data_IF_386818056279
#
_entry.id   IF_386818056279
#
_cell.length_a   1.000
_cell.length_b   1.000
_cell.length_c   1.000
_cell.angle_alpha   90.00
_cell.angle_beta   90.00
_cell.angle_gamma   90.00
#
_symmetry.space_group_name_H-M   'P 1'
#
loop_
_entity.id
_entity.type
_entity.pdbx_description
1 polymer ?
#
# COMPACT_ATOMS: atom_id res chain seq x y z
N UNK A 1 -5.73 23.47 -6.19
CA UNK A 1 -6.52 22.03 -5.99
C UNK A 1 -5.80 21.33 -5.05
N UNK A 2 -6.94 20.46 -4.03
CA UNK A 2 -5.79 19.44 -3.36
C UNK A 2 -5.37 18.16 -3.73
N UNK A 3 -3.97 18.27 -3.26
CA UNK A 3 -2.87 16.99 -3.76
C UNK A 3 -3.39 15.76 -4.14
N UNK A 4 -3.28 14.93 -4.62
CA UNK A 4 -4.35 13.43 -4.38
C UNK A 4 -3.39 12.57 -3.87
N UNK A 5 -4.22 11.70 -2.51
CA UNK A 5 -3.39 10.92 -1.96
C UNK A 5 -3.61 9.45 -2.43
N UNK A 6 -2.41 9.03 -2.01
CA UNK A 6 -2.51 7.55 -2.95
C UNK A 6 -2.03 6.94 -1.59
N UNK A 7 -2.61 5.76 -0.92
CA UNK A 7 -2.38 4.02 0.13
C UNK A 7 -1.92 3.59 0.07
N UNK A 8 -1.12 2.95 0.10
CA UNK A 8 -0.23 1.74 -0.64
C UNK A 8 -0.39 1.01 0.84
N UNK A 9 -0.76 -0.03 1.48
CA UNK A 9 -0.77 -1.09 2.38
C UNK A 9 0.04 -2.41 1.87
N UNK A 10 0.64 -2.90 2.45
CA UNK A 10 1.14 -4.11 1.78
C UNK A 10 1.66 -5.03 3.24
N UNK A 11 1.23 -6.54 3.18
CA UNK A 11 2.01 -7.23 4.26
C UNK A 11 3.08 -8.59 3.49
N UNK A 12 3.97 -8.93 4.12
CA UNK A 12 5.05 -9.75 3.51
C UNK A 12 5.51 -10.77 4.91
N UNK A 13 5.16 -11.97 4.32
CA UNK A 13 5.73 -12.78 5.69
C UNK A 13 7.64 -13.23 5.43
N UNK A 14 7.92 -13.28 4.02
CA UNK A 14 9.49 -13.42 3.77
C UNK A 14 9.90 -12.34 2.86
N UNK A 15 9.53 -11.22 2.88
CA UNK A 15 10.38 -10.06 2.81
C UNK A 15 9.84 -9.71 0.84
N UNK A 16 9.34 -10.54 0.23
CA UNK A 16 9.39 -10.55 -1.22
C UNK A 16 8.21 -9.64 -1.50
N UNK A 17 7.04 -9.54 -0.88
CA UNK A 17 5.92 -8.92 -1.03
C UNK A 17 6.22 -7.04 -0.55
N UNK A 18 7.32 -7.16 0.42
CA UNK A 18 7.80 -5.78 0.96
C UNK A 18 8.64 -5.26 -0.06
N UNK A 19 9.70 -5.84 -0.82
CA UNK A 19 10.41 -5.79 -1.75
C UNK A 19 9.68 -4.98 -2.87
N UNK A 20 8.68 -5.69 -3.48
CA UNK A 20 7.60 -5.77 -4.16
C UNK A 20 6.84 -4.02 -3.86
N UNK A 21 6.41 -4.15 -2.81
CA UNK A 21 5.41 -2.65 -2.01
C UNK A 21 6.43 -1.24 -1.74
N UNK A 22 7.86 -1.70 -1.91
CA UNK A 22 8.74 -0.19 -2.07
C UNK A 22 9.36 -0.15 -3.44
N UNK A 23 9.23 -1.42 -4.04
CA UNK A 23 9.22 -0.64 -5.35
C UNK A 23 8.14 0.10 -6.43
N UNK A 24 7.19 -0.60 -5.33
CA UNK A 24 5.82 0.86 -6.19
C UNK A 24 6.15 2.01 -5.52
N UNK A 25 6.18 2.00 -3.66
CA UNK A 25 6.72 3.17 -3.27
C UNK A 25 7.60 4.43 -4.16
N UNK A 26 8.62 3.67 -4.38
CA UNK A 26 9.99 4.28 -5.53
C UNK A 26 8.97 4.90 -6.68
N UNK A 27 8.41 4.47 -7.62
CA UNK A 27 7.84 4.66 -8.52
C UNK A 27 6.34 5.63 -8.36
N UNK A 28 5.79 5.43 -7.36
CA UNK A 28 5.15 6.53 -6.92
C UNK A 28 5.28 7.71 -6.26
N UNK A 29 6.63 7.79 -5.86
CA UNK A 29 7.28 9.10 -5.36
C UNK A 29 8.85 9.47 -6.84
N UNK A 30 8.35 8.84 -7.69
CA UNK A 30 8.87 9.37 -9.11
C UNK A 30 8.71 11.12 -9.36
N UNK A 31 9.55 11.82 -9.83
CA UNK A 31 9.63 13.15 -9.82
C UNK A 31 7.87 13.97 -10.91
N UNK A 32 8.26 13.21 -11.62
CA UNK A 32 6.84 13.51 -12.78
C UNK A 32 5.36 12.78 -12.38
N UNK A 33 5.51 12.37 -10.98
CA UNK A 33 3.95 12.05 -10.77
C UNK A 33 3.88 13.06 -9.14
N UNK A 34 2.69 13.67 -9.52
CA UNK A 34 2.40 14.35 -8.29
C UNK A 34 1.15 13.76 -7.05
N UNK A 35 1.35 13.23 -6.42
CA UNK A 35 0.61 12.74 -5.35
C UNK A 35 1.41 12.62 -4.00
N UNK A 36 0.44 12.94 -2.87
CA UNK A 36 1.11 12.32 -2.05
C UNK A 36 0.78 11.32 -1.15
N UNK A 37 1.84 10.13 -0.86
CA UNK A 37 1.83 8.39 -0.39
C UNK A 37 2.10 8.56 0.70
N UNK A 38 0.52 7.50 1.56
CA UNK A 38 0.90 7.13 2.57
C UNK A 38 1.72 5.40 2.02
N UNK A 39 2.49 4.96 2.90
CA UNK A 39 2.90 3.83 3.08
C UNK A 39 2.77 2.87 4.74
N UNK A 40 1.81 1.74 4.28
CA UNK A 40 1.98 1.07 5.65
C UNK A 40 2.20 -0.56 5.23
N UNK A 41 2.57 -1.44 5.79
CA UNK A 41 2.11 -2.35 6.59
C UNK A 41 0.59 -2.50 7.03
N UNK A 42 0.08 -4.18 6.73
CA UNK A 42 -1.06 -4.23 6.65
C UNK A 42 -1.93 -3.90 8.35
N UNK A 43 -1.01 -4.37 8.71
CA UNK A 43 -1.29 -4.33 10.22
C UNK A 43 -1.17 -3.04 11.66
N UNK A 44 -0.71 -1.90 10.73
CA UNK A 44 -0.56 -0.62 10.68
C UNK A 44 -1.28 0.45 10.16
N UNK A 45 -2.02 -0.54 9.21
CA UNK A 45 -3.30 0.67 8.53
C UNK A 45 -4.32 1.23 9.35
N UNK A 46 -4.91 1.96 9.11
CA UNK A 46 -5.93 2.54 10.23
C UNK A 46 -7.25 2.82 9.26
N UNK A 47 -8.33 2.90 9.64
CA UNK A 47 -9.90 3.29 8.95
C UNK A 47 -9.54 4.91 8.35
N UNK A 48 -8.99 5.74 9.25
CA UNK A 48 -8.52 7.07 8.67
C UNK A 48 -7.46 6.73 7.45
N UNK A 49 -6.38 6.16 7.37
CA UNK A 49 -5.42 5.99 6.10
C UNK A 49 -6.90 6.09 4.51
N UNK A 50 -7.76 5.01 4.95
CA UNK A 50 -8.59 4.67 4.06
C UNK A 50 -9.87 6.05 3.62
N UNK A 51 -10.00 6.35 4.33
CA UNK A 51 -10.83 7.46 4.28
C UNK A 51 -9.94 8.65 4.12
N UNK A 52 -9.10 8.59 4.17
CA UNK A 52 -8.31 9.93 3.55
C UNK A 52 -7.60 9.54 1.75
N UNK A 53 -7.42 8.65 1.53
CA UNK A 53 -6.71 7.91 0.18
C UNK A 53 -7.75 8.15 -0.90
N UNK A 54 -7.17 9.00 -2.12
CA UNK A 54 -7.93 9.40 -3.66
C UNK A 54 -7.77 8.09 -4.20
N UNK A 55 -6.29 7.01 -3.85
CA UNK A 55 -6.24 5.87 -4.48
C UNK A 55 -5.60 4.67 -3.81
N UNK A 56 -6.11 3.46 -3.92
CA UNK A 56 -5.57 2.57 -3.24
C UNK A 56 -4.93 1.51 -4.06
N UNK A 57 -3.45 0.97 -3.43
CA UNK A 57 -2.67 -0.10 -4.05
C UNK A 57 -2.47 -1.38 -2.86
N UNK A 58 -2.68 -2.61 -2.89
CA UNK A 58 -3.02 -3.69 -2.19
C UNK A 58 -1.89 -4.47 -2.38
N UNK A 59 -0.71 -4.77 -1.54
CA UNK A 59 0.02 -5.35 -2.18
C UNK A 59 0.40 -6.84 -0.26
N UNK A 60 0.29 -8.18 -1.69
CA UNK A 60 -0.19 -9.40 -0.80
C UNK A 60 0.51 -10.58 -1.13
N UNK A 61 1.01 -11.43 -0.33
CA UNK A 61 0.88 -12.67 -0.91
C UNK A 61 0.00 -13.44 -0.46
N UNK A 62 0.20 -14.25 -2.01
CA UNK A 62 -0.75 -15.12 -1.89
C UNK A 62 -1.13 -16.31 -1.04
N UNK A 63 -2.28 -16.68 -0.34
CA UNK A 63 -2.38 -17.77 0.51
C UNK A 63 -3.88 -18.38 0.11
N UNK A 64 -3.51 -19.93 -0.35
CA UNK A 64 -4.28 -20.51 -1.17
C UNK A 64 -5.40 -20.18 -1.62
N UNK A 65 -4.79 -19.10 -2.96
CA UNK A 65 -5.72 -18.51 -3.73
C UNK A 65 -6.23 -17.30 -3.60
N UNK A 66 -6.08 -17.03 -2.46
CA UNK A 66 -6.16 -15.48 -1.75
C UNK A 66 -5.41 -14.27 -1.49
N UNK A 67 -5.91 -13.25 -0.90
CA UNK A 67 -4.87 -12.39 -0.34
C UNK A 67 -4.25 -13.17 1.66
N UNK A 68 -3.63 -12.36 2.11
CA UNK A 68 -3.76 -13.00 3.41
C UNK A 68 -4.42 -12.33 4.47
N UNK A 69 -4.35 -13.34 5.50
CA UNK A 69 -5.12 -12.44 6.71
C UNK A 69 -5.28 -11.36 7.38
N UNK A 70 -3.94 -10.99 7.62
CA UNK A 70 -3.15 -9.45 7.94
C UNK A 70 -3.51 -8.23 6.66
N UNK A 71 -3.86 -8.82 5.69
CA UNK A 71 -4.53 -7.77 4.91
C UNK A 71 -6.31 -7.64 4.81
N UNK A 72 -7.07 -8.81 5.04
CA UNK A 72 -8.38 -8.38 5.15
C UNK A 72 -8.70 -7.71 6.40
N UNK A 73 -8.10 -8.29 7.49
CA UNK A 73 -8.27 -7.88 8.75
C UNK A 73 -8.52 -6.25 9.32
#
# INVERSE_FOLDING_TARGET
MKRKRLLIVYHSKTGKNGLMAKAVLEGANHPDIDVDVTFREAMEAGIEDLLEADGIIFGTPENFGYMSGALKD
#
